data_IF_944817814504
#
_entry.id   IF_944817814504
#
_cell.length_a   1.000
_cell.length_b   1.000
_cell.length_c   1.000
_cell.angle_alpha   90.00
_cell.angle_beta   90.00
_cell.angle_gamma   90.00
#
_symmetry.space_group_name_H-M   'P 1'
#
loop_
_entity.id
_entity.type
_entity.pdbx_description
1 polymer ?
#
# COMPACT_ATOMS: atom_id res chain seq x y z
N UNK A 1 -5.71 -12.34 27.17
CA UNK A 1 -4.50 -12.12 26.06
C UNK A 1 -3.81 -11.30 26.87
N UNK A 2 -2.12 -11.65 27.20
CA UNK A 2 -1.42 -10.64 27.89
C UNK A 2 -1.27 -9.76 26.37
N UNK A 3 -1.56 -8.52 26.52
CA UNK A 3 -1.20 -7.14 25.56
C UNK A 3 0.07 -6.89 25.75
N UNK A 4 0.87 -7.40 24.57
CA UNK A 4 2.69 -7.38 24.61
C UNK A 4 2.66 -6.14 23.87
N UNK A 5 3.72 -5.13 24.41
CA UNK A 5 3.92 -4.23 23.54
C UNK A 5 4.08 -3.96 22.12
N UNK A 6 5.20 -5.35 21.65
CA UNK A 6 4.78 -5.73 20.55
C UNK A 6 4.25 -5.86 19.40
N UNK A 7 2.74 -6.44 20.10
CA UNK A 7 1.27 -6.71 19.69
C UNK A 7 0.65 -5.21 19.08
N UNK A 8 0.91 -4.40 19.83
CA UNK A 8 0.46 -3.26 19.67
C UNK A 8 1.19 -2.51 18.82
N UNK A 9 2.61 -2.62 18.95
CA UNK A 9 3.27 -1.64 17.90
C UNK A 9 2.76 -2.19 16.54
N UNK A 10 2.89 -3.77 16.23
CA UNK A 10 2.60 -4.82 14.96
C UNK A 10 1.00 -3.83 14.44
N UNK A 11 0.26 -3.79 15.52
CA UNK A 11 -0.90 -3.10 15.26
C UNK A 11 -0.93 -1.70 14.43
N UNK A 12 -0.06 -0.88 14.97
CA UNK A 12 0.20 0.28 14.56
C UNK A 12 0.72 0.40 12.97
N UNK A 13 1.50 0.07 12.97
CA UNK A 13 2.57 -0.64 12.05
C UNK A 13 1.38 -1.28 10.58
N UNK A 14 0.89 -1.94 10.80
CA UNK A 14 -0.37 -2.93 10.33
C UNK A 14 -1.44 -1.25 9.89
N UNK A 15 -1.47 -0.32 10.44
CA UNK A 15 -2.55 0.25 9.81
C UNK A 15 -2.26 1.72 9.20
N UNK A 16 -0.66 1.50 8.44
CA UNK A 16 -0.16 2.04 7.47
C UNK A 16 -0.98 1.40 6.00
N UNK A 17 -0.91 0.19 6.27
CA UNK A 17 -1.92 -0.73 5.03
C UNK A 17 -3.68 -0.29 5.42
N UNK A 18 -3.77 0.67 5.74
CA UNK A 18 -5.28 0.53 6.15
C UNK A 18 -6.23 1.25 4.93
N UNK A 19 -7.43 1.09 4.74
CA UNK A 19 -7.83 1.87 3.99
C UNK A 19 -8.37 3.35 4.33
N UNK A 20 -8.17 3.34 5.43
CA UNK A 20 -8.33 4.93 5.93
C UNK A 20 -6.98 5.85 5.52
N UNK A 21 -5.86 5.13 5.74
CA UNK A 21 -4.42 6.13 5.80
C UNK A 21 -4.30 5.88 4.08
N UNK A 22 -4.52 5.07 3.08
CA UNK A 22 -4.77 5.18 1.68
C UNK A 22 -5.38 6.82 1.10
N UNK A 23 -6.32 6.55 1.55
CA UNK A 23 -7.32 7.90 0.95
C UNK A 23 -6.66 9.28 1.97
N UNK A 24 -5.77 9.09 2.56
CA UNK A 24 -5.29 10.45 3.70
C UNK A 24 -4.61 10.65 3.03
N UNK A 25 -3.49 9.79 2.03
CA UNK A 25 -2.65 9.71 0.71
C UNK A 25 -3.36 10.77 -0.04
N UNK A 26 -3.92 10.00 -0.77
CA UNK A 26 -4.86 10.83 -1.62
C UNK A 26 -5.75 12.13 -1.42
N UNK A 27 -6.26 12.25 -0.56
CA UNK A 27 -6.88 13.17 -0.21
C UNK A 27 -5.97 14.60 0.30
N UNK A 28 -5.03 14.04 0.47
CA UNK A 28 -3.24 15.15 0.27
C UNK A 28 -2.77 15.90 -0.74
N UNK A 29 -2.45 14.46 -1.50
CA UNK A 29 -2.27 14.72 -3.12
C UNK A 29 -3.40 15.92 -3.73
N UNK A 30 -4.64 15.66 -3.70
CA UNK A 30 -5.77 16.44 -4.50
C UNK A 30 -5.48 17.72 -3.62
N UNK A 31 -5.62 18.41 -2.32
CA UNK A 31 -5.41 19.38 -1.91
C UNK A 31 -3.94 20.28 -2.34
N UNK A 32 -2.70 18.93 -2.27
CA UNK A 32 -1.73 19.64 -2.84
C UNK A 32 -1.56 20.14 -4.89
N UNK A 33 -2.82 19.75 -5.44
CA UNK A 33 -2.89 19.53 -6.66
C UNK A 33 -1.60 18.78 -7.49
N UNK A 34 -1.44 18.06 -7.42
CA UNK A 34 -0.87 16.71 -7.28
C UNK A 34 -1.27 15.80 -8.26
N UNK A 35 -1.58 16.10 -9.62
CA UNK A 35 -3.00 15.46 -10.49
C UNK A 35 -2.45 13.95 -10.75
N UNK A 36 -1.16 13.88 -11.42
CA UNK A 36 -0.70 12.68 -11.69
C UNK A 36 -0.78 11.77 -11.05
N UNK A 37 -0.18 12.14 -9.69
CA UNK A 37 0.17 11.25 -8.31
C UNK A 37 -1.33 10.78 -8.17
N UNK A 38 -1.89 11.98 -7.96
CA UNK A 38 -3.65 11.50 -8.13
C UNK A 38 -4.08 10.00 -8.24
N UNK A 39 -4.24 10.53 -10.23
CA UNK A 39 -4.57 9.59 -11.02
C UNK A 39 -3.98 8.02 -10.73
N UNK A 40 -2.43 8.26 -9.94
CA UNK A 40 -1.46 6.86 -10.21
C UNK A 40 -2.57 6.07 -8.94
N UNK A 41 -2.83 6.97 -8.04
CA UNK A 41 -3.11 5.99 -6.20
C UNK A 41 -4.68 5.92 -6.65
N UNK A 42 -5.64 6.43 -7.52
CA UNK A 42 -6.95 5.99 -7.42
C UNK A 42 -7.11 5.01 -8.42
N UNK A 43 -6.31 5.60 -9.92
CA UNK A 43 -6.26 3.50 -10.74
C UNK A 43 -5.97 2.54 -9.34
N UNK A 44 -4.84 2.90 -8.87
CA UNK A 44 -4.26 1.86 -7.84
C UNK A 44 -4.86 1.42 -7.04
N UNK A 45 -6.10 2.11 -6.52
CA UNK A 45 -7.16 1.76 -5.39
C UNK A 45 -7.95 1.33 -6.20
N UNK A 46 -8.49 1.31 -7.60
CA UNK A 46 -9.82 0.67 -8.41
C UNK A 46 -9.05 -1.30 -8.63
N UNK A 47 -7.55 -0.48 -9.29
CA UNK A 47 -7.02 -2.04 -9.32
C UNK A 47 -7.10 -2.74 -8.42
N UNK A 48 -7.00 -2.63 -7.41
CA UNK A 48 -6.64 -3.16 -5.86
C UNK A 48 -8.31 -4.12 -5.42
N UNK A 49 -9.01 -3.18 -5.78
CA UNK A 49 -10.22 -3.20 -5.98
C UNK A 49 -11.36 -4.48 -6.63
N UNK A 50 -10.60 -4.35 -8.01
CA UNK A 50 -11.04 -5.09 -8.85
C UNK A 50 -10.20 -7.07 -8.68
N UNK A 51 -9.02 -6.69 -7.96
CA UNK A 51 -8.32 -8.02 -8.10
C UNK A 51 -8.72 -8.45 -7.05
N UNK A 52 -9.29 -7.97 -5.65
CA UNK A 52 -8.89 -8.29 -4.52
C UNK A 52 -10.46 -9.85 -4.58
N UNK A 53 -11.45 -9.57 -5.69
CA UNK A 53 -12.32 -10.43 -6.16
C UNK A 53 -11.67 -11.48 -6.77
N UNK A 54 -11.04 -11.29 -7.49
CA UNK A 54 -10.27 -12.22 -8.49
C UNK A 54 -9.22 -13.31 -7.32
N UNK A 55 -8.15 -12.73 -6.46
CA UNK A 55 -7.62 -12.99 -5.72
C UNK A 55 -8.01 -13.50 -4.10
N UNK A 56 -8.49 -14.04 -4.02
CA UNK A 56 -9.22 -14.60 -2.55
C UNK A 56 -7.95 -14.76 -1.29
N UNK A 57 -8.27 -14.04 -0.16
CA UNK A 57 -7.16 -14.68 0.70
C UNK A 57 -6.28 -14.05 0.72
N UNK A 58 -6.16 -12.77 0.30
CA UNK A 58 -5.04 -11.80 0.15
C UNK A 58 -5.41 -11.12 1.09
N UNK A 59 -4.11 -10.11 1.41
CA UNK A 59 -3.45 -8.94 2.39
C UNK A 59 -3.92 -7.80 2.03
N UNK A 60 -5.39 -7.15 1.86
CA UNK A 60 -5.25 -6.17 1.52
C UNK A 60 -4.54 -5.01 2.08
N UNK A 61 -3.99 -4.77 3.09
CA UNK A 61 -3.15 -4.16 3.99
C UNK A 61 -1.71 -4.11 3.25
N UNK A 62 -0.94 -5.35 2.45
CA UNK A 62 -0.08 -5.30 1.95
C UNK A 62 -0.08 -4.96 0.42
N UNK A 63 -1.42 -4.72 -0.19
CA UNK A 63 -1.27 -4.88 -1.70
C UNK A 63 -1.58 -3.39 -1.44
N UNK A 64 -2.35 -2.43 -0.45
CA UNK A 64 -2.35 -0.74 -0.63
C UNK A 64 -1.20 -0.65 -0.51
N UNK A 65 -0.86 -0.55 0.72
CA UNK A 65 0.96 -0.47 1.28
C UNK A 65 1.95 -0.29 0.29
N UNK A 66 1.59 -1.61 -0.67
CA UNK A 66 2.72 -1.37 -1.76
C UNK A 66 2.51 -0.56 -3.28
N UNK A 67 1.12 -0.06 -3.18
CA UNK A 67 0.41 0.95 -4.31
C UNK A 67 1.39 2.63 -3.41
N UNK A 68 1.13 2.70 -2.44
CA UNK A 68 1.37 3.57 -1.40
C UNK A 68 2.89 3.69 -1.60
N UNK A 69 3.44 2.61 -0.95
CA UNK A 69 5.31 2.83 -1.28
C UNK A 69 5.91 3.54 -2.60
N UNK A 70 5.15 2.26 -3.38
CA UNK A 70 5.45 2.94 -4.57
C UNK A 70 5.67 3.79 -5.51
N UNK A 71 4.09 4.65 -5.24
CA UNK A 71 4.00 6.05 -6.10
C UNK A 71 4.01 7.46 -5.01
N UNK A 72 4.34 7.07 -4.06
CA UNK A 72 4.96 8.02 -2.83
C UNK A 72 6.32 8.06 -3.05
N UNK A 73 6.90 6.90 -3.36
CA UNK A 73 8.32 6.91 -3.74
C UNK A 73 9.17 7.86 -5.05
N UNK A 74 7.74 7.00 -5.97
CA UNK A 74 8.16 7.99 -7.59
C UNK A 74 7.42 9.22 -7.09
N UNK A 75 6.63 9.90 -6.37
CA UNK A 75 6.33 10.89 -6.59
C UNK A 75 7.62 11.92 -5.77
N UNK A 76 7.71 11.38 -5.18
CA UNK A 76 9.25 12.66 -3.68
C UNK A 76 10.48 12.34 -4.59
N UNK A 77 10.58 11.32 -5.49
CA UNK A 77 11.84 11.16 -6.45
C UNK A 77 13.10 11.30 -5.43
N UNK A 78 13.37 11.24 -3.90
CA UNK A 78 14.30 11.18 -2.99
C UNK A 78 14.55 9.97 -2.67
N UNK A 79 16.12 9.68 -2.96
CA UNK A 79 16.79 8.17 -2.25
C UNK A 79 16.16 8.34 -0.38
N UNK A 80 16.89 9.34 -0.46
CA UNK A 80 16.12 9.03 1.88
C UNK A 80 14.82 8.50 1.83
N UNK A 81 14.14 9.13 1.14
CA UNK A 81 12.79 9.27 1.43
C UNK A 81 12.22 7.54 0.74
N UNK A 82 12.84 7.56 0.05
CA UNK A 82 12.56 6.00 -0.62
C UNK A 82 13.06 4.96 0.02
N UNK A 83 13.96 5.21 1.00
CA UNK A 83 14.39 4.08 2.32
C UNK A 83 13.73 4.10 2.91
N UNK A 84 13.48 5.18 3.66
CA UNK A 84 12.63 4.96 4.98
C UNK A 84 11.10 4.68 4.61
N UNK A 85 10.46 4.98 3.35
CA UNK A 85 9.11 4.25 2.61
C UNK A 85 9.59 2.81 3.01
N UNK A 86 10.82 2.24 2.23
CA UNK A 86 10.58 1.14 2.25
C UNK A 86 10.89 0.16 3.33
N UNK A 87 11.38 1.07 4.43
CA UNK A 87 11.92 0.51 5.69
C UNK A 87 10.32 0.08 6.65
N UNK A 88 9.57 1.25 6.44
CA UNK A 88 8.06 1.12 7.19
C UNK A 88 7.30 0.31 6.10
N UNK A 89 7.60 0.06 4.84
CA UNK A 89 6.54 -1.00 4.40
C UNK A 89 7.31 -2.70 4.71
N UNK A 90 8.46 -2.83 5.08
CA UNK A 90 8.82 -3.89 5.49
C UNK A 90 8.49 -4.52 6.94
N UNK A 91 8.77 -3.69 7.86
CA UNK A 91 7.75 -3.83 9.16
C UNK A 91 6.20 -3.70 9.11
N UNK A 92 6.06 -3.17 8.19
CA UNK A 92 4.38 -3.65 7.99
C UNK A 92 4.24 -4.75 7.61
N UNK A 93 4.55 -5.51 6.37
CA UNK A 93 4.72 -6.67 6.48
C UNK A 93 5.25 -7.96 6.93
N UNK A 94 6.17 -7.19 7.74
CA UNK A 94 6.56 -8.03 9.52
C UNK A 94 5.51 -8.59 10.43
N UNK A 95 4.56 -6.84 10.56
CA UNK A 95 3.31 -6.83 11.14
C UNK A 95 2.26 -7.83 10.78
N UNK A 96 1.90 -8.03 9.63
CA UNK A 96 1.07 -8.82 9.00
C UNK A 96 1.00 -9.87 8.53
N UNK A 97 2.64 -10.68 8.76
CA UNK A 97 3.00 -11.92 9.35
C UNK A 97 3.03 -12.26 10.58
N UNK A 98 3.40 -11.54 11.48
CA UNK A 98 3.07 -11.71 12.75
C UNK A 98 1.60 -11.81 13.11
N UNK A 99 0.84 -10.85 12.94
CA UNK A 99 -0.67 -10.79 13.12
C UNK A 99 -1.74 -12.26 12.92
N UNK A 100 -1.43 -12.51 10.99
CA UNK A 100 -2.35 -13.37 10.32
C UNK A 100 -1.61 -15.14 10.04
N UNK A 101 -0.34 -14.93 10.63
CA UNK A 101 0.66 -16.63 10.79
C UNK A 101 0.43 -16.93 8.89
N UNK A 102 0.08 -16.87 7.99
CA UNK A 102 -0.10 -17.28 6.62
C UNK A 102 0.83 -16.57 5.87
N UNK A 103 1.94 -17.00 5.52
CA UNK A 103 3.16 -16.22 4.55
C UNK A 103 2.38 -16.62 2.82
N UNK A 104 1.49 -16.97 2.48
CA UNK A 104 0.42 -17.09 1.29
C UNK A 104 -0.45 -15.74 0.99
N UNK A 105 -0.78 -15.59 2.75
CA UNK A 105 -1.79 -14.59 2.40
C UNK A 105 -1.56 -13.01 2.33
N UNK A 106 0.12 -12.75 3.02
CA UNK A 106 0.96 -11.47 1.94
C UNK A 106 1.24 -11.73 0.75
N UNK A 107 1.69 -12.99 0.31
CA UNK A 107 2.62 -12.62 -1.28
C UNK A 107 1.26 -12.56 -1.76
N UNK A 108 -0.02 -13.09 -1.98
CA UNK A 108 -0.99 -12.94 -2.69
C UNK A 108 -1.36 -11.53 -2.73
N UNK A 109 -1.23 -10.94 -1.28
CA UNK A 109 -1.36 -9.17 -1.21
C UNK A 109 -0.23 -8.40 -2.29
N UNK A 110 0.70 -8.90 -1.94
CA UNK A 110 1.89 -8.57 -2.60
C UNK A 110 1.54 -8.56 -4.12
N UNK A 111 1.27 -9.73 -4.87
CA UNK A 111 0.75 -9.81 -6.19
C UNK A 111 -0.02 -8.70 -6.71
N UNK A 112 -0.99 -8.59 -6.07
CA UNK A 112 -2.07 -7.62 -6.00
C UNK A 112 -1.82 -6.39 -6.15
N UNK A 113 -0.68 -5.86 -5.55
CA UNK A 113 -0.32 -4.67 -4.75
C UNK A 113 0.78 -4.39 -6.17
N UNK A 114 1.36 -5.57 -6.71
CA UNK A 114 2.42 -5.10 -8.18
C UNK A 114 1.25 -4.92 -9.07
N UNK A 115 0.87 -5.49 -9.39
CA UNK A 115 0.09 -5.59 -10.52
C UNK A 115 -0.93 -4.28 -10.68
N UNK A 116 -1.60 -3.70 -9.06
CA UNK A 116 -2.02 -2.32 -9.11
C UNK A 116 -1.50 -1.61 -9.40
N UNK A 117 0.03 -1.32 -8.91
CA UNK A 117 1.09 -0.18 -8.96
C UNK A 117 1.20 0.04 -10.30
N UNK A 118 1.61 -1.62 -11.33
CA UNK A 118 1.92 -1.36 -12.50
C UNK A 118 0.67 -0.50 -13.00
N UNK A 119 -0.86 -0.93 -13.30
CA UNK A 119 -2.00 -0.61 -13.72
C UNK A 119 -1.99 1.13 -13.18
N UNK A 120 -1.77 1.20 -11.74
CA UNK A 120 -1.84 3.47 -11.89
C UNK A 120 -0.87 3.23 -12.43
N UNK A 121 0.38 3.30 -12.89
CA UNK A 121 1.53 3.93 -13.35
C UNK A 121 1.40 3.93 -15.09
N UNK A 122 1.02 3.09 -16.00
CA UNK A 122 0.32 2.63 -16.95
C UNK A 122 -1.05 3.52 -17.28
N UNK A 123 -2.03 3.24 -17.01
CA UNK A 123 -3.29 3.53 -16.36
C UNK A 123 -3.34 5.09 -16.51
N UNK A 124 -2.39 5.97 -15.91
CA UNK A 124 -2.11 7.17 -15.74
C UNK A 124 -1.88 8.15 -16.95
N UNK A 125 -1.14 7.23 -17.62
CA UNK A 125 -0.25 7.90 -18.95
C UNK A 125 -1.72 7.92 -20.37
N UNK A 126 -2.38 7.41 -19.85
CA UNK A 126 -3.66 7.50 -21.18
C UNK A 126 -4.56 8.51 -20.74
N UNK A 127 -4.03 9.23 -19.28
CA UNK A 127 -5.08 10.53 -18.99
C UNK A 127 -4.45 11.71 -19.32
N UNK A 128 -3.17 11.28 -19.15
CA UNK A 128 -2.09 12.86 -19.27
C UNK A 128 -2.22 12.73 -21.02
#
# INVERSE_FOLDING_TARGET
>A
MKRSWLKETARDLFAFGSTPFYFLVIIRAIIGKYDVFVYQMAIGAIAVFILYFLIKDSSMHAARSLVIVVFTSLFYKAVPYAIFAALIWILLLISVYYIKRKIGYVIRGLIIGAVSSVAGYYGTLYLL
#
